data_IF_616384178076
#
_entry.id   IF_616384178076
#
_cell.length_a   1.000
_cell.length_b   1.000
_cell.length_c   1.000
_cell.angle_alpha   90.00
_cell.angle_beta   90.00
_cell.angle_gamma   90.00
#
_symmetry.space_group_name_H-M   'P 1'
#
loop_
_entity.id
_entity.type
_entity.pdbx_description
1 polymer ?
#
# COMPACT_ATOMS: atom_id res chain seq x y z
N UNK A 1 16.17 -4.41 -8.49
CA UNK A 1 14.91 -4.09 -7.37
C UNK A 1 14.47 -3.24 -8.50
N UNK A 2 12.78 -2.84 -8.15
CA UNK A 2 11.99 -2.14 -8.69
C UNK A 2 12.68 -0.91 -8.62
N UNK A 3 13.28 -0.63 -7.04
CA UNK A 3 14.44 0.65 -6.89
C UNK A 3 15.20 1.35 -8.29
N UNK A 4 15.92 0.27 -8.48
CA UNK A 4 16.86 0.62 -9.52
C UNK A 4 16.60 1.18 -10.81
N UNK A 5 15.55 0.51 -10.91
CA UNK A 5 14.56 0.81 -12.05
C UNK A 5 14.12 2.30 -12.34
N UNK A 6 13.46 2.65 -11.57
CA UNK A 6 12.54 3.63 -10.69
C UNK A 6 13.96 5.03 -10.88
N UNK A 7 14.99 4.79 -10.08
CA UNK A 7 16.61 5.63 -10.07
C UNK A 7 16.61 5.89 -11.69
N UNK A 8 16.81 4.83 -12.11
CA UNK A 8 17.11 4.98 -13.83
C UNK A 8 16.08 5.49 -14.90
N UNK A 9 15.30 5.10 -14.78
CA UNK A 9 14.32 5.43 -15.82
C UNK A 9 13.13 6.30 -15.48
N UNK A 10 12.58 6.71 -14.15
CA UNK A 10 11.47 6.79 -13.55
C UNK A 10 11.55 8.35 -13.27
N UNK A 11 12.71 8.72 -11.98
CA UNK A 11 12.92 10.17 -11.08
C UNK A 11 13.83 11.21 -11.84
N UNK A 12 14.37 10.60 -13.06
CA UNK A 12 15.68 11.31 -13.72
C UNK A 12 14.65 12.24 -14.82
N UNK A 13 13.61 11.24 -15.34
CA UNK A 13 12.30 11.80 -16.39
C UNK A 13 11.33 12.79 -16.24
N UNK A 14 10.95 12.02 -14.81
CA UNK A 14 9.29 12.67 -14.35
C UNK A 14 9.16 13.90 -15.08
N UNK A 15 9.98 14.72 -14.86
CA UNK A 15 10.08 16.30 -15.18
C UNK A 15 9.33 16.63 -16.52
N UNK A 16 9.64 15.68 -17.69
CA UNK A 16 9.86 15.25 -19.01
C UNK A 16 8.82 14.60 -19.77
N UNK A 17 8.00 13.95 -18.62
CA UNK A 17 6.73 13.29 -19.05
C UNK A 17 5.93 14.28 -19.35
N UNK A 18 5.29 13.76 -20.88
CA UNK A 18 3.90 14.02 -21.07
C UNK A 18 2.65 14.23 -20.38
N UNK A 19 2.71 12.90 -19.77
CA UNK A 19 1.12 12.84 -17.94
C UNK A 19 1.97 11.90 -17.36
N UNK A 20 1.58 12.81 -15.95
CA UNK A 20 1.73 12.28 -14.74
C UNK A 20 0.69 11.83 -14.26
N UNK A 21 0.50 10.44 -14.04
CA UNK A 21 -0.69 10.25 -12.74
C UNK A 21 -0.56 9.22 -11.87
N UNK A 22 -1.39 9.89 -10.28
CA UNK A 22 -0.91 9.68 -9.17
C UNK A 22 -1.98 8.76 -8.99
N UNK A 23 -2.20 7.83 -9.03
CA UNK A 23 -3.08 6.25 -7.95
C UNK A 23 -2.93 6.41 -6.63
N UNK A 24 -2.22 6.82 -5.96
CA UNK A 24 -2.68 6.97 -4.59
C UNK A 24 -3.98 7.43 -3.97
N UNK A 25 -4.63 6.62 -2.97
CA UNK A 25 -5.78 7.08 -2.09
C UNK A 25 -6.00 7.45 -1.25
N UNK A 26 -6.59 8.04 -0.69
CA UNK A 26 -6.30 8.44 0.60
C UNK A 26 -7.10 6.94 1.79
N UNK A 27 -7.67 6.10 1.29
CA UNK A 27 -8.43 5.35 1.92
C UNK A 27 -7.72 4.17 1.67
N UNK A 28 -6.67 3.88 1.10
CA UNK A 28 -5.99 2.64 0.44
C UNK A 28 -5.61 2.19 2.03
N UNK A 29 -4.86 3.06 3.05
CA UNK A 29 -4.08 2.46 4.51
C UNK A 29 -5.49 2.45 5.31
N UNK A 30 -6.51 2.75 5.01
CA UNK A 30 -7.55 2.48 6.27
C UNK A 30 -8.33 1.25 5.60
N UNK A 31 -8.49 0.78 4.60
CA UNK A 31 -8.60 -0.38 3.72
C UNK A 31 -7.69 -1.86 4.15
N UNK A 32 -6.19 -1.00 4.01
CA UNK A 32 -5.09 -1.97 4.18
C UNK A 32 -5.03 -2.74 5.78
N UNK A 33 -5.17 -1.80 6.57
CA UNK A 33 -5.18 -2.01 8.05
C UNK A 33 -6.39 -3.00 8.85
N UNK A 34 -7.26 -3.31 7.57
CA UNK A 34 -7.67 -4.58 8.09
C UNK A 34 -6.72 -5.73 7.81
N UNK A 35 -6.22 -6.10 6.60
CA UNK A 35 -5.62 -7.27 6.56
C UNK A 35 -4.23 -7.02 7.29
N UNK A 36 -3.35 -6.23 7.56
CA UNK A 36 -2.25 -5.83 8.02
C UNK A 36 -2.14 -5.84 9.03
N UNK A 37 -2.81 -5.21 10.00
CA UNK A 37 -2.66 -5.62 11.73
C UNK A 37 -2.72 -7.00 12.16
N UNK A 38 -3.56 -7.13 11.31
CA UNK A 38 -3.91 -9.12 12.27
C UNK A 38 -2.34 -9.90 12.23
N UNK A 39 -1.84 -9.35 11.37
CA UNK A 39 -0.37 -10.20 10.40
C UNK A 39 0.85 -9.36 11.06
N UNK A 40 1.16 -8.18 11.43
CA UNK A 40 2.08 -7.24 11.69
C UNK A 40 1.95 -7.53 13.54
N UNK A 41 0.58 -8.09 14.04
CA UNK A 41 0.28 -8.19 15.87
C UNK A 41 1.30 -9.69 15.62
N UNK A 42 1.73 -10.75 15.08
CA UNK A 42 1.74 -11.94 15.24
C UNK A 42 3.46 -11.84 15.60
N UNK A 43 4.09 -10.44 14.88
CA UNK A 43 5.60 -10.12 14.64
C UNK A 43 6.09 -10.58 16.36
N UNK A 44 6.81 -11.30 16.97
CA UNK A 44 7.52 -11.64 18.15
C UNK A 44 8.21 -10.40 18.73
N UNK A 45 8.24 -10.11 20.05
CA UNK A 45 8.93 -8.89 20.16
C UNK A 45 10.61 -9.36 20.53
N UNK A 46 10.99 -10.62 20.53
CA UNK A 46 12.18 -11.10 20.32
C UNK A 46 13.10 -10.94 18.77
N UNK A 47 11.66 -10.90 17.36
CA UNK A 47 12.32 -10.59 16.67
C UNK A 47 12.86 -9.25 16.00
N UNK A 48 13.80 -9.26 15.48
CA UNK A 48 14.49 -7.97 15.26
C UNK A 48 14.22 -6.98 14.32
N UNK A 49 13.23 -7.31 13.77
CA UNK A 49 11.95 -6.55 12.87
C UNK A 49 10.57 -6.36 13.78
N UNK A 50 10.67 -6.36 15.19
CA UNK A 50 9.65 -6.16 15.63
C UNK A 50 9.28 -4.67 15.77
N UNK A 51 10.07 -3.69 15.79
CA UNK A 51 10.36 -2.04 15.90
C UNK A 51 9.85 -1.67 14.89
N UNK A 52 9.97 -2.16 13.35
CA UNK A 52 9.52 -2.25 12.11
C UNK A 52 8.20 -2.33 12.08
N UNK A 53 7.77 -3.53 12.65
CA UNK A 53 6.28 -4.15 13.02
C UNK A 53 5.58 -2.72 13.47
N UNK A 54 5.70 -2.57 14.82
CA UNK A 54 5.43 -1.62 15.94
C UNK A 54 5.29 -0.46 14.59
N UNK A 55 6.20 0.13 14.21
CA UNK A 55 6.10 1.13 13.36
C UNK A 55 5.39 1.59 12.58
N UNK A 56 4.86 0.30 11.98
CA UNK A 56 4.23 -0.18 10.86
C UNK A 56 2.58 -0.34 11.71
N UNK A 57 2.57 -0.76 12.52
CA UNK A 57 1.42 -1.08 13.41
C UNK A 57 0.61 0.51 14.19
N UNK A 58 1.91 1.84 14.54
CA UNK A 58 1.25 2.85 15.37
C UNK A 58 0.56 3.70 13.58
N UNK A 59 1.52 3.38 12.51
CA UNK A 59 1.38 4.34 11.64
C UNK A 59 -0.55 4.07 11.09
N UNK A 60 -0.63 2.62 10.84
CA UNK A 60 -1.98 1.90 10.64
C UNK A 60 -2.89 2.31 11.76
N UNK A 61 -2.95 2.62 13.26
CA UNK A 61 -3.77 2.85 14.28
C UNK A 61 -4.26 4.65 13.54
N UNK A 62 -3.48 5.29 12.87
CA UNK A 62 -4.10 6.57 12.91
C UNK A 62 -5.70 6.70 11.97
N UNK A 63 -5.27 5.07 11.22
CA UNK A 63 -6.63 5.04 10.22
C UNK A 63 -7.77 4.69 10.76
N UNK A 64 -9.02 5.04 10.24
CA UNK A 64 -10.38 3.88 10.73
C UNK A 64 -10.47 2.69 9.71
N UNK A 65 -10.87 2.08 10.33
CA UNK A 65 -10.94 0.46 9.44
C UNK A 65 -12.27 1.11 8.26
N UNK A 66 -12.23 1.01 6.90
CA UNK A 66 -12.83 0.94 5.62
C UNK A 66 -13.11 -0.76 5.26
N UNK A 67 -14.20 -1.02 4.46
CA UNK A 67 -14.66 -2.21 4.13
C UNK A 67 -14.08 -2.19 2.71
N UNK A 68 -13.55 -3.50 2.63
CA UNK A 68 -12.86 -3.74 1.22
C UNK A 68 -14.39 -3.67 0.14
N UNK A 69 -15.42 -3.98 0.35
CA UNK A 69 -16.80 -3.70 -0.32
C UNK A 69 -16.63 -1.83 -0.80
N UNK A 70 -16.49 -1.11 0.05
CA UNK A 70 -16.40 0.62 -0.79
C UNK A 70 -15.75 0.57 -1.30
N UNK A 71 -14.48 -0.23 -1.77
CA UNK A 71 -12.96 0.24 -2.53
C UNK A 71 -13.46 0.13 -3.69
N UNK A 72 -13.64 1.04 -4.73
CA UNK A 72 -13.46 1.46 -5.88
C UNK A 72 -13.22 -0.05 -6.69
N UNK A 73 -13.82 -0.38 -7.80
CA UNK A 73 -13.34 -1.79 -8.74
C UNK A 73 -12.35 -1.24 -9.17
N UNK A 74 -11.74 0.03 -9.56
CA UNK A 74 -10.55 0.34 -10.35
C UNK A 74 -9.41 0.84 -9.73
N UNK A 75 -9.54 0.06 -8.16
CA UNK A 75 -8.11 0.80 -6.88
C UNK A 75 -7.38 -0.27 -7.52
N UNK A 76 -6.32 -0.34 -7.44
CA UNK A 76 -4.97 -0.92 -7.71
C UNK A 76 -5.36 -1.94 -6.61
N UNK A 77 -5.44 -1.68 -5.19
CA UNK A 77 -5.61 -2.18 -4.19
C UNK A 77 -6.38 -3.89 -4.50
N UNK A 78 -7.25 -3.79 -5.43
CA UNK A 78 -8.19 -4.97 -6.00
C UNK A 78 -7.16 -6.23 -6.37
N UNK A 79 -5.65 -5.69 -7.26
CA UNK A 79 -5.31 -6.48 -7.43
C UNK A 79 -4.38 -8.00 -6.23
N UNK A 80 -4.57 -7.66 -5.07
CA UNK A 80 -4.29 -8.19 -3.97
C UNK A 80 -5.94 -8.31 -2.89
N UNK A 81 -6.49 -7.61 -3.13
CA UNK A 81 -7.92 -8.15 -2.06
C UNK A 81 -8.77 -8.62 -3.18
N UNK A 82 -9.10 -8.81 -4.44
CA UNK A 82 -9.89 -9.33 -5.54
C UNK A 82 -11.42 -7.97 -6.01
N UNK A 83 -12.20 -8.40 -6.76
CA UNK A 83 -12.92 -7.74 -6.96
C UNK A 83 -12.22 -6.25 -8.16
N UNK A 84 -11.39 -6.57 -8.70
CA UNK A 84 -10.72 -5.63 -9.79
C UNK A 84 -11.64 -6.05 -11.07
N UNK A 85 -11.86 -4.26 -11.79
CA UNK A 85 -12.53 -4.29 -13.00
C UNK A 85 -11.19 -4.68 -13.88
N UNK A 86 -9.85 -4.76 -13.66
CA UNK A 86 -9.14 -4.70 -14.85
C UNK A 86 -9.36 -6.04 -15.45
N UNK A 87 -8.78 -6.66 -16.32
CA UNK A 87 -8.37 -8.12 -16.93
C UNK A 87 -7.01 -7.58 -17.32
N UNK A 88 -6.68 -8.62 -16.90
CA UNK A 88 -4.83 -8.79 -16.87
C UNK A 88 -4.51 -10.06 -17.97
#
# INVERSE_FOLDING_TARGET
>A
SVRRGEDRWIFPFQENADVMFNSAMIYELAALRRHAEPILMQVPRTSPEYSEAYRLLKLLSYFNYITDRELPPTSLLREFLGGSSFRY
#
